data_IF_254250687570
#
_entry.id   IF_254250687570
#
_cell.length_a   1.000
_cell.length_b   1.000
_cell.length_c   1.000
_cell.angle_alpha   90.00
_cell.angle_beta   90.00
_cell.angle_gamma   90.00
#
_symmetry.space_group_name_H-M   'P 1'
#
loop_
_entity.id
_entity.type
_entity.pdbx_description
1 polymer ?
#
# COMPACT_ATOMS: atom_id res chain seq x y z
N UNK A 1 2.46 16.93 7.21
CA UNK A 1 3.40 17.70 6.60
C UNK A 1 3.42 17.13 5.23
N UNK A 2 4.01 16.05 5.08
CA UNK A 2 4.19 15.69 3.53
C UNK A 2 3.01 15.81 2.58
N UNK A 3 1.56 15.53 3.00
CA UNK A 3 0.20 15.70 2.41
C UNK A 3 0.25 17.31 2.27
N UNK A 4 1.02 18.28 2.86
CA UNK A 4 0.69 19.64 2.26
C UNK A 4 1.83 20.33 1.52
N UNK A 5 3.05 19.56 1.21
CA UNK A 5 4.26 19.73 0.50
C UNK A 5 3.34 19.37 -0.85
N UNK A 6 2.78 18.67 -0.98
CA UNK A 6 2.14 17.63 -2.20
C UNK A 6 1.19 18.47 -2.61
N UNK A 7 0.51 19.38 -1.83
CA UNK A 7 -0.45 20.34 -2.33
C UNK A 7 0.01 21.49 -2.52
N UNK A 8 0.60 21.70 -2.87
CA UNK A 8 1.45 23.08 -3.59
C UNK A 8 1.41 22.93 -5.08
N UNK A 9 1.65 21.31 -5.23
CA UNK A 9 2.00 20.92 -6.83
C UNK A 9 0.21 20.33 -6.93
N UNK A 10 -0.64 19.58 -6.60
CA UNK A 10 -1.67 19.15 -7.05
C UNK A 10 -3.25 19.83 -6.73
N UNK A 11 -2.59 21.63 -5.90
CA UNK A 11 -3.48 22.06 -5.02
C UNK A 11 -4.29 21.39 -4.15
N UNK A 12 -5.96 21.88 -3.66
CA UNK A 12 -6.39 21.04 -2.95
C UNK A 12 -6.91 19.67 -3.31
N UNK A 13 -6.96 18.65 -2.18
CA UNK A 13 -7.22 17.54 -2.34
C UNK A 13 -7.48 17.14 -0.90
N UNK A 14 -8.47 15.58 -1.05
CA UNK A 14 -8.41 14.92 -0.40
C UNK A 14 -7.57 14.21 0.93
N UNK A 15 -7.63 13.93 1.94
CA UNK A 15 -6.36 12.92 2.87
C UNK A 15 -7.13 11.92 3.15
N UNK A 16 -7.20 10.58 3.34
CA UNK A 16 -7.93 9.87 3.57
C UNK A 16 -7.02 8.69 4.72
N UNK A 17 -7.41 9.02 5.56
CA UNK A 17 -6.69 8.34 6.74
C UNK A 17 -7.86 7.13 7.06
N UNK A 18 -6.95 6.03 6.63
CA UNK A 18 -7.56 4.87 7.45
C UNK A 18 -7.20 4.13 8.42
N UNK A 19 -7.97 3.64 9.87
CA UNK A 19 -7.55 2.86 10.51
C UNK A 19 -7.25 1.56 10.48
N UNK A 20 -5.85 1.01 10.14
CA UNK A 20 -5.22 -0.20 9.98
C UNK A 20 -5.45 -0.99 10.89
N UNK A 21 -5.30 -0.62 12.24
CA UNK A 21 -4.85 -1.32 13.49
C UNK A 21 -5.38 -2.72 13.48
N UNK A 22 -6.63 -2.82 13.41
CA UNK A 22 -7.49 -4.00 13.70
C UNK A 22 -7.41 -5.10 12.56
N UNK A 23 -7.23 -4.16 11.41
CA UNK A 23 -7.02 -5.12 10.46
C UNK A 23 -5.96 -5.92 10.24
N UNK A 24 -4.84 -5.07 10.74
CA UNK A 24 -3.63 -5.42 10.75
C UNK A 24 -2.98 -6.33 12.14
N UNK A 25 -3.85 -6.62 12.84
CA UNK A 25 -3.52 -7.17 14.06
C UNK A 25 -4.33 -8.62 13.96
N UNK A 26 -5.18 -8.57 13.29
CA UNK A 26 -5.88 -9.87 12.33
C UNK A 26 -5.01 -10.56 11.09
N UNK A 27 -4.51 -9.99 10.49
CA UNK A 27 -3.34 -10.35 9.11
C UNK A 27 -2.49 -11.13 10.25
N UNK A 28 -2.11 -9.97 11.14
CA UNK A 28 -0.87 -11.02 11.86
C UNK A 28 -0.87 -12.20 12.65
N UNK A 29 -2.36 -12.73 12.98
CA UNK A 29 -2.69 -13.88 13.86
C UNK A 29 -3.13 -15.22 12.33
N UNK A 30 -3.50 -14.58 11.74
CA UNK A 30 -4.19 -15.44 10.72
C UNK A 30 -3.44 -15.74 9.51
N UNK A 31 -2.39 -14.68 9.07
CA UNK A 31 -1.31 -14.75 8.17
C UNK A 31 -0.45 -15.40 8.33
N UNK A 32 0.50 -16.60 7.41
CA UNK A 32 1.67 -16.89 7.38
C UNK A 32 2.53 -15.65 7.09
N UNK A 33 3.85 -15.75 8.03
CA UNK A 33 4.47 -14.68 8.23
C UNK A 33 5.15 -13.86 6.84
N UNK A 34 6.07 -15.36 6.44
CA UNK A 34 6.45 -14.64 5.20
C UNK A 34 5.68 -14.00 3.90
N UNK A 35 4.03 -14.12 3.82
CA UNK A 35 3.08 -14.19 3.26
C UNK A 35 2.56 -12.59 3.77
N UNK A 36 2.61 -12.17 4.97
CA UNK A 36 2.15 -10.98 5.74
C UNK A 36 2.57 -9.97 4.84
N UNK A 37 3.39 -9.44 4.44
CA UNK A 37 3.71 -8.13 3.67
C UNK A 37 2.34 -8.04 2.61
N UNK A 38 2.92 -9.04 1.54
CA UNK A 38 1.56 -9.10 0.10
C UNK A 38 0.42 -9.49 0.62
N UNK A 39 -0.20 -9.79 1.69
CA UNK A 39 -1.35 -9.53 1.95
C UNK A 39 -1.91 -8.54 2.28
N UNK A 40 -1.43 -8.32 3.50
CA UNK A 40 -1.34 -6.48 4.20
C UNK A 40 -1.99 -5.31 2.90
N UNK A 41 -0.60 -5.63 1.82
CA UNK A 41 -0.46 -4.90 0.41
C UNK A 41 -2.19 -4.99 0.17
N UNK A 42 -2.33 -6.40 -0.28
CA UNK A 42 -3.31 -6.55 -1.10
C UNK A 42 -4.60 -6.19 -0.43
N UNK A 43 -4.97 -6.22 0.94
CA UNK A 43 -5.97 -5.06 1.93
C UNK A 43 -5.99 -4.19 1.46
N UNK A 44 -4.67 -3.39 1.63
CA UNK A 44 -4.90 -1.88 1.16
C UNK A 44 -4.93 -1.29 -0.04
N UNK A 45 -4.58 -2.50 -1.06
CA UNK A 45 -5.43 -2.40 -2.35
C UNK A 45 -7.13 -2.62 -2.45
N UNK A 46 -7.66 -3.58 -1.91
CA UNK A 46 -8.87 -3.67 -2.13
C UNK A 46 -9.74 -2.65 -1.05
N UNK A 47 -9.00 -2.04 -0.25
CA UNK A 47 -10.18 -0.71 0.42
C UNK A 47 -9.47 0.56 -0.67
N UNK A 48 -8.48 0.59 -0.90
CA UNK A 48 -8.43 1.66 -1.56
C UNK A 48 -8.91 1.82 -3.12
N UNK A 49 -9.29 0.62 -3.79
CA UNK A 49 -10.41 0.50 -4.94
C UNK A 49 -11.83 0.62 -4.44
N UNK A 50 -11.77 -0.06 -3.37
CA UNK A 50 -13.02 -0.23 -3.48
C UNK A 50 -13.85 1.55 -2.59
N UNK A 51 -13.18 2.28 -1.90
CA UNK A 51 -12.66 3.63 -1.78
C UNK A 51 -12.94 4.40 -3.01
N UNK A 52 -12.02 3.94 -4.07
CA UNK A 52 -12.21 4.74 -5.53
C UNK A 52 -13.31 4.76 -6.32
N UNK A 53 -14.16 3.73 -5.95
CA UNK A 53 -15.44 3.46 -6.26
C UNK A 53 -16.64 4.44 -5.84
N UNK A 54 -16.86 4.49 -4.59
CA UNK A 54 -17.65 5.30 -4.01
C UNK A 54 -17.32 6.54 -3.82
N UNK A 55 -16.22 7.18 -4.72
CA UNK A 55 -15.62 8.74 -5.19
C UNK A 55 -15.56 8.71 -6.48
N UNK A 56 -15.98 7.69 -7.48
CA UNK A 56 -16.09 8.22 -9.01
C UNK A 56 -14.76 8.36 -9.62
N UNK A 57 -13.48 7.59 -8.52
CA UNK A 57 -11.86 7.42 -9.26
C UNK A 57 -11.46 6.55 -10.08
N UNK A 58 -11.15 6.90 -10.84
CA UNK A 58 -10.93 5.37 -12.27
C UNK A 58 -9.73 5.01 -12.00
N UNK A 59 -8.85 5.52 -11.19
CA UNK A 59 -7.38 4.77 -11.60
C UNK A 59 -7.11 4.99 -9.43
N UNK A 60 -5.97 3.96 -9.51
CA UNK A 60 -5.22 3.99 -8.29
C UNK A 60 -3.04 4.56 -8.68
N UNK A 61 -2.22 4.96 -8.10
CA UNK A 61 -1.30 5.40 -7.73
C UNK A 61 -0.49 4.70 -7.09
N UNK A 62 0.90 3.99 -6.83
CA UNK A 62 1.67 3.88 -6.55
C UNK A 62 3.36 4.09 -6.29
N UNK A 63 3.87 4.26 -5.22
CA UNK A 63 5.41 4.65 -5.68
C UNK A 63 5.93 3.35 -5.32
N UNK A 64 5.62 2.00 -6.08
CA UNK A 64 6.53 0.99 -6.53
C UNK A 64 7.36 1.56 -7.28
N UNK A 65 8.54 0.58 -7.28
CA UNK A 65 9.58 0.60 -8.04
C UNK A 65 10.43 -0.77 -8.24
N UNK A 66 10.62 -1.70 -9.45
CA UNK A 66 10.95 -3.35 -9.84
C UNK A 66 12.28 -3.59 -9.41
N UNK A 67 12.22 -4.49 -8.07
CA UNK A 67 13.02 -4.88 -7.54
C UNK A 67 13.64 -4.43 -6.01
N UNK A 68 13.32 -2.83 -6.07
CA UNK A 68 13.92 -2.19 -5.40
C UNK A 68 13.78 -3.50 -3.63
N UNK A 69 12.71 -3.91 -3.38
CA UNK A 69 11.96 -4.49 -2.33
C UNK A 69 11.46 -6.02 -2.63
N UNK A 70 11.57 -6.83 -1.37
CA UNK A 70 10.87 -8.16 -1.64
C UNK A 70 9.32 -8.30 -1.86
N UNK A 71 8.72 -6.61 -0.97
CA UNK A 71 7.28 -7.07 -1.89
C UNK A 71 6.94 -6.20 -3.32
N UNK A 72 8.37 -6.04 -4.17
CA UNK A 72 8.19 -5.58 -5.17
C UNK A 72 8.95 -6.33 -6.38
N UNK A 73 8.49 -8.00 -5.96
CA UNK A 73 9.13 -8.62 -7.32
C UNK A 73 7.72 -8.17 -8.62
N UNK A 74 8.30 -8.60 -9.60
CA UNK A 74 6.87 -8.93 -10.57
C UNK A 74 6.13 -10.06 -10.13
N UNK A 75 6.13 -10.78 -9.19
CA UNK A 75 5.28 -11.61 -9.04
C UNK A 75 4.26 -11.40 -7.69
N UNK A 76 5.14 -10.32 -6.85
CA UNK A 76 4.35 -9.87 -5.82
C UNK A 76 3.73 -8.62 -6.08
N UNK A 77 4.23 -8.00 -7.41
CA UNK A 77 3.54 -6.80 -7.89
C UNK A 77 2.18 -7.75 -8.85
N UNK A 78 1.68 -8.46 -9.21
CA UNK A 78 1.01 -9.35 -10.27
C UNK A 78 0.19 -9.50 -8.99
N UNK A 79 0.50 -10.24 -7.85
CA UNK A 79 -0.48 -10.28 -6.50
C UNK A 79 -0.98 -9.70 -6.12
N UNK A 80 -0.36 -8.48 -5.69
CA UNK A 80 -1.22 -7.08 -5.63
C UNK A 80 -1.63 -6.43 -6.58
N UNK A 81 -1.64 -6.51 -7.84
CA UNK A 81 -2.70 -5.90 -8.78
C UNK A 81 -3.97 -7.01 -9.60
N UNK A 82 -3.82 -8.31 -8.80
CA UNK A 82 -4.78 -8.72 -8.78
C UNK A 82 -6.20 -8.80 -8.59
N UNK A 83 -6.15 -7.85 -7.26
CA UNK A 83 -7.18 -7.40 -5.99
C UNK A 83 -7.96 -6.05 -6.56
N UNK A 84 -7.28 -5.64 -7.35
CA UNK A 84 -7.68 -3.78 -7.62
C UNK A 84 -8.73 -4.57 -9.02
N UNK A 85 -9.66 -3.77 -9.18
CA UNK A 85 -10.55 -3.82 -10.54
C UNK A 85 -10.14 -2.59 -10.79
N UNK A 86 -9.55 -1.19 -10.68
CA UNK A 86 -8.89 -0.50 -11.52
C UNK A 86 -7.65 -0.62 -12.21
N UNK A 87 -6.74 0.53 -12.77
CA UNK A 87 -5.89 0.74 -13.41
C UNK A 87 -5.16 0.90 -12.14
N UNK A 88 -3.93 0.39 -12.05
CA UNK A 88 -2.89 0.99 -10.71
C UNK A 88 -1.32 1.05 -11.35
N UNK A 89 -1.24 2.65 -11.85
CA UNK A 89 -0.28 3.21 -12.19
C UNK A 89 1.28 3.56 -11.38
N UNK A 90 2.05 3.19 -11.88
CA UNK A 90 3.70 3.33 -11.05
C UNK A 90 4.55 4.18 -11.65
N UNK A 91 4.35 4.91 -11.45
CA UNK A 91 5.29 6.13 -12.71
C UNK A 91 6.98 5.97 -11.80
N UNK A 92 7.57 4.97 -10.90
CA UNK A 92 8.47 4.93 -10.32
C UNK A 92 8.80 3.47 -10.63
N UNK A 93 8.20 2.91 -11.51
CA UNK A 93 8.74 1.52 -11.66
C UNK A 93 9.67 0.68 -12.28
N UNK A 94 10.37 1.74 -13.04
CA UNK A 94 11.39 1.83 -13.76
C UNK A 94 13.20 2.44 -13.07
N UNK A 95 12.62 3.67 -11.98
CA UNK A 95 13.07 4.52 -11.48
C UNK A 95 14.45 3.81 -10.37
N UNK A 96 15.47 3.94 -10.58
CA UNK A 96 16.27 3.38 -9.28
C UNK A 96 16.09 4.30 -7.64
N UNK A 97 16.53 3.88 -6.77
CA UNK A 97 16.47 4.35 -5.70
C UNK A 97 17.09 5.86 -5.80
N UNK A 98 17.95 6.24 -6.20
CA UNK A 98 18.70 7.15 -6.47
C UNK A 98 17.91 8.50 -7.10
N UNK A 99 17.56 8.14 -8.38
CA UNK A 99 16.54 9.14 -9.44
C UNK A 99 15.16 9.08 -8.38
N UNK A 100 15.15 8.12 -7.65
CA UNK A 100 13.60 8.86 -6.66
C UNK A 100 14.11 9.13 -5.79
N UNK A 101 15.51 9.46 -4.98
CA UNK A 101 15.48 10.38 -4.16
C UNK A 101 16.19 11.39 -4.59
N UNK A 102 16.48 11.64 -5.93
CA UNK A 102 17.09 13.41 -6.42
C UNK A 102 15.19 13.67 -7.12
N UNK A 103 14.52 13.02 -6.97
CA UNK A 103 13.30 13.95 -7.19
C UNK A 103 12.08 14.09 -6.04
N UNK A 104 12.56 13.27 -4.71
CA UNK A 104 12.42 13.54 -3.87
C UNK A 104 12.69 14.94 -3.17
N UNK A 105 14.00 15.10 -3.55
CA UNK A 105 15.16 16.48 -2.67
C UNK A 105 14.11 17.45 -3.71
N UNK A 106 14.00 17.09 -5.24
CA UNK A 106 13.99 18.23 -6.23
C UNK A 106 12.36 18.75 -5.79
N UNK A 107 11.57 17.61 -5.24
CA UNK A 107 9.90 18.76 -4.90
C UNK A 107 9.95 18.79 -3.06
N UNK A 108 10.94 18.74 -2.78
CA UNK A 108 11.04 18.90 -1.23
C UNK A 108 10.44 18.24 -0.15
N UNK A 109 10.25 16.80 -0.43
CA UNK A 109 9.62 15.74 0.22
C UNK A 109 10.61 14.81 0.89
N UNK A 110 11.58 14.46 0.18
CA UNK A 110 12.31 13.90 1.32
C UNK A 110 12.95 13.73 2.42
N UNK A 111 13.27 15.10 3.18
CA UNK A 111 13.34 15.21 4.52
C UNK A 111 12.22 14.93 5.58
N UNK A 112 11.02 15.23 4.94
CA UNK A 112 10.13 14.61 5.59
C UNK A 112 9.61 13.31 5.84
N UNK A 113 9.99 12.64 4.31
CA UNK A 113 9.79 11.19 4.17
C UNK A 113 10.65 10.31 5.28
N UNK A 114 11.89 10.73 5.44
CA UNK A 114 13.29 9.77 6.28
C UNK A 114 13.12 9.96 7.62
N UNK A 115 12.32 11.26 7.91
CA UNK A 115 11.81 10.94 9.61
C UNK A 115 11.37 9.54 10.30
N UNK A 116 12.28 9.27 11.62
CA UNK A 116 12.65 8.07 12.12
C UNK A 116 10.86 7.96 12.63
N UNK A 117 10.33 7.49 11.63
CA UNK A 117 8.95 6.68 12.60
C UNK A 117 9.30 4.98 11.72
N UNK A 118 8.47 4.43 13.39
CA UNK A 118 8.02 2.95 12.26
C UNK A 118 6.60 2.72 11.90
N UNK A 119 6.73 2.18 10.71
CA UNK A 119 5.58 1.75 10.06
C UNK A 119 5.03 0.70 9.99
N UNK A 120 4.03 -0.01 9.50
CA UNK A 120 3.74 -1.36 10.03
C UNK A 120 4.45 -2.54 9.07
N UNK A 121 4.83 -1.97 7.83
CA UNK A 121 6.24 -2.87 6.53
C UNK A 121 7.27 -2.90 8.02
N UNK A 122 7.85 -1.99 8.64
CA UNK A 122 9.48 -2.10 9.57
C UNK A 122 8.81 -2.74 11.07
N UNK A 123 7.82 -2.55 11.66
CA UNK A 123 7.63 -3.46 12.63
C UNK A 123 7.30 -4.77 12.95
N UNK A 124 6.16 -5.21 11.80
CA UNK A 124 6.48 -6.55 11.04
C UNK A 124 6.49 -7.50 10.06
N UNK A 125 8.12 -6.88 9.76
CA UNK A 125 8.82 -7.54 8.63
C UNK A 125 8.93 -8.98 8.89
N UNK A 126 9.05 -10.07 8.37
CA UNK A 126 8.87 -11.01 7.98
C UNK A 126 10.10 -11.38 8.03
N UNK A 127 11.09 -12.20 8.83
CA UNK A 127 12.61 -12.47 8.88
C UNK A 127 13.24 -12.99 7.26
N UNK A 128 11.95 -14.00 6.50
CA UNK A 128 12.53 -14.76 5.17
C UNK A 128 10.79 -14.04 4.58
N UNK A 129 10.71 -13.12 4.01
CA UNK A 129 9.47 -12.40 3.05
C UNK A 129 9.43 -13.79 1.61
N UNK A 130 8.25 -13.75 1.30
CA UNK A 130 8.25 -14.73 -0.25
C UNK A 130 8.28 -13.88 -1.17
N UNK A 131 9.64 -13.69 -1.96
CA UNK A 131 9.87 -13.12 -2.90
C UNK A 131 9.06 -13.43 -4.40
N UNK A 132 8.44 -14.50 -4.57
CA UNK A 132 7.83 -15.54 -5.72
C UNK A 132 6.60 -15.95 -5.02
N UNK A 133 5.79 -14.57 -4.51
CA UNK A 133 4.25 -15.45 -4.35
C UNK A 133 3.24 -15.81 -5.75
N UNK A 134 2.67 -16.50 -5.99
CA UNK A 134 1.88 -16.97 -6.37
C UNK A 134 0.41 -16.81 -5.89
N UNK A 135 -0.73 -16.34 -7.28
CA UNK A 135 -2.12 -16.49 -6.68
C UNK A 135 -2.53 -17.27 -6.23
N UNK A 136 -2.11 -18.60 -5.49
CA UNK A 136 -2.82 -19.66 -4.80
C UNK A 136 -2.13 -19.50 -3.80
N UNK A 137 -0.69 -19.07 -3.43
CA UNK A 137 0.13 -18.91 -2.36
C UNK A 137 -1.26 -17.49 -1.49
N UNK A 138 -1.20 -16.82 -2.43
CA UNK A 138 -2.23 -15.55 -1.91
C UNK A 138 -3.74 -16.29 -0.87
N UNK A 139 -4.63 -17.07 -2.17
CA UNK A 139 -5.46 -17.37 -1.87
C UNK A 139 -5.88 -18.69 -0.41
N UNK A 140 -4.50 -19.43 -0.33
CA UNK A 140 -4.16 -19.94 1.01
C UNK A 140 -3.82 -19.19 2.27
N UNK A 141 -3.17 -18.13 1.91
CA UNK A 141 -3.04 -17.31 2.99
C UNK A 141 -4.24 -16.35 3.73
N UNK A 142 -4.67 -16.58 2.77
CA UNK A 142 -6.26 -15.42 2.86
C UNK A 142 -7.66 -16.14 3.12
N UNK A 143 -7.29 -17.52 3.28
CA UNK A 143 -8.78 -18.67 3.57
C UNK A 143 -9.06 -18.50 4.46
N UNK A 144 -8.49 -17.78 5.74
CA UNK A 144 -9.07 -17.59 7.10
C UNK A 144 -9.78 -16.67 7.27
N UNK A 145 -9.49 -15.50 6.37
CA UNK A 145 -9.90 -14.29 6.63
C UNK A 145 -11.48 -13.90 6.19
N UNK A 146 -12.07 -13.11 6.83
CA UNK A 146 -13.60 -12.34 6.43
C UNK A 146 -13.04 -11.31 5.50
N UNK A 147 -12.70 -11.61 4.11
CA UNK A 147 -12.31 -10.04 3.49
C UNK A 147 -12.82 -9.28 3.42
N UNK A 148 -14.26 -9.21 2.78
CA UNK A 148 -15.03 -8.22 3.10
C UNK A 148 -15.66 -7.50 4.25
N UNK A 149 -15.67 -8.26 5.07
CA UNK A 149 -15.47 -7.79 6.70
C UNK A 149 -14.75 -6.88 6.81
N UNK A 150 -13.33 -6.83 6.46
CA UNK A 150 -11.98 -6.26 6.93
C UNK A 150 -12.17 -4.92 5.74
N UNK A 151 -12.58 -5.07 4.50
CA UNK A 151 -12.67 -4.12 3.91
C UNK A 151 -13.33 -3.15 4.36
N UNK A 152 -14.90 -3.46 4.30
CA UNK A 152 -15.56 -3.14 5.05
C UNK A 152 -15.25 -1.67 6.42
N UNK A 153 -14.89 -2.75 7.18
CA UNK A 153 -14.03 -2.57 8.53
C UNK A 153 -13.18 -0.78 8.01
N UNK A 154 -12.16 -1.36 7.31
CA UNK A 154 -11.11 -0.76 6.72
C UNK A 154 -12.38 1.21 6.04
N UNK A 155 -13.49 0.96 5.39
CA UNK A 155 -13.95 1.66 4.94
C UNK A 155 -15.13 2.69 5.81
N UNK A 156 -15.16 2.33 7.39
CA UNK A 156 -16.54 2.76 7.99
C UNK A 156 -15.24 3.61 9.18
N UNK A 157 -14.35 3.52 8.91
CA UNK A 157 -13.51 4.52 10.16
C UNK A 157 -12.17 5.42 9.53
N UNK A 158 -13.13 5.99 8.41
CA UNK A 158 -11.82 6.85 7.41
C UNK A 158 -12.73 8.16 8.11
N UNK A 159 -11.07 8.47 8.09
CA UNK A 159 -11.17 10.19 8.62
C UNK A 159 -10.77 10.91 7.31
N UNK A 160 -11.22 11.98 7.00
CA UNK A 160 -10.86 12.58 5.44
C UNK A 160 -10.54 14.37 6.13
N UNK A 161 -9.68 14.77 5.73
CA UNK A 161 -9.43 15.95 5.54
C UNK A 161 -8.84 16.62 4.47
N UNK A 162 -9.43 18.13 4.33
CA UNK A 162 -9.19 18.57 2.85
C UNK A 162 -7.69 19.18 3.08
N UNK A 163 -6.22 18.98 2.34
CA UNK A 163 -5.10 19.60 2.60
C UNK A 163 -5.09 21.14 1.58
#
# INVERSE_FOLDING_TARGET
DLAKRIGDFSGKFHLHIVDFTEIQLELNDKVPANMLTVIMRRMMMRIADQLAAKRNINCLITGESLGQVASQTVNALMCTNHVAVRPVFRPLIGLDKNETIAIAKNIDTYETSILPYDDCCTVFVAKHPKIHPSFLDCEQAEKDLELDDLVKQGLEKIETIIV
#
